data_IF_320319988876
#
_entry.id   IF_320319988876
#
_cell.length_a   1.000
_cell.length_b   1.000
_cell.length_c   1.000
_cell.angle_alpha   90.00
_cell.angle_beta   90.00
_cell.angle_gamma   90.00
#
_symmetry.space_group_name_H-M   'P 1'
#
loop_
_entity.id
_entity.type
_entity.pdbx_description
1 polymer ?
#
# COMPACT_ATOMS: atom_id res chain seq x y z
N UNK A 1 -8.10 -4.70 14.88
CA UNK A 1 -6.62 -4.45 15.49
C UNK A 1 -5.44 -5.34 15.83
N UNK A 2 -5.94 -6.52 15.52
CA UNK A 2 -4.31 -7.15 15.00
C UNK A 2 -3.26 -7.05 14.15
N UNK A 3 -4.26 -6.59 12.95
CA UNK A 3 -2.86 -6.16 11.74
C UNK A 3 -2.37 -4.68 11.86
N UNK A 4 -3.26 -3.23 12.35
CA UNK A 4 -3.04 -2.37 13.17
C UNK A 4 -1.26 -3.03 13.85
N UNK A 5 -1.64 -3.54 14.61
CA UNK A 5 -0.39 -3.89 15.51
C UNK A 5 0.86 -4.56 15.32
N UNK A 6 0.67 -5.69 13.74
CA UNK A 6 1.61 -6.34 12.96
C UNK A 6 2.35 -5.12 12.00
N UNK A 7 1.29 -4.21 11.79
CA UNK A 7 2.05 -3.64 10.59
C UNK A 7 2.99 -2.28 11.53
N UNK A 8 2.93 -2.28 12.17
CA UNK A 8 3.61 -1.52 13.56
C UNK A 8 5.06 -1.72 13.99
N UNK A 9 4.46 -2.87 14.10
CA UNK A 9 5.75 -3.99 14.57
C UNK A 9 6.72 -4.16 13.37
N UNK A 10 6.22 -4.82 12.51
CA UNK A 10 6.93 -5.02 11.07
C UNK A 10 7.63 -3.24 9.87
N UNK A 11 6.38 -2.59 10.65
CA UNK A 11 6.88 -1.06 9.09
C UNK A 11 8.41 -1.22 9.14
N UNK A 12 9.29 -1.18 10.34
CA UNK A 12 10.77 -0.58 9.78
C UNK A 12 11.66 -1.24 9.64
N UNK A 13 11.34 -2.74 9.20
CA UNK A 13 11.97 -3.76 8.92
C UNK A 13 11.75 -4.27 7.55
N UNK A 14 10.12 -4.23 7.22
CA UNK A 14 9.94 -4.75 6.12
C UNK A 14 9.36 -3.24 4.91
N UNK A 15 8.73 -2.10 5.30
CA UNK A 15 7.79 -1.63 4.75
C UNK A 15 8.98 -0.18 4.39
N UNK A 16 9.56 0.26 5.52
CA UNK A 16 10.61 1.29 5.53
C UNK A 16 11.35 1.01 4.33
N UNK A 17 12.30 0.25 3.91
CA UNK A 17 13.42 -0.63 2.90
C UNK A 17 12.46 -0.80 1.51
N UNK A 18 11.17 -0.86 1.69
CA UNK A 18 10.54 -0.86 0.09
C UNK A 18 9.88 0.27 -0.38
N UNK A 19 9.51 1.52 0.77
CA UNK A 19 8.87 3.03 0.40
C UNK A 19 10.43 3.49 -0.20
N UNK A 20 11.95 3.27 0.76
CA UNK A 20 12.72 4.07 -0.27
C UNK A 20 12.99 3.03 -1.31
N UNK A 21 13.29 2.19 -1.52
CA UNK A 21 13.25 1.71 -3.16
C UNK A 21 12.04 2.43 -3.69
N UNK A 22 11.21 2.72 -3.82
CA UNK A 22 10.00 2.76 -4.35
C UNK A 22 9.98 4.27 -4.64
N UNK A 23 10.89 4.99 -3.74
CA UNK A 23 11.59 6.40 -3.34
C UNK A 23 12.58 6.95 -4.18
N UNK A 24 13.94 5.84 -4.45
CA UNK A 24 14.80 5.84 -5.39
C UNK A 24 14.89 5.32 -6.48
N UNK A 25 13.68 4.52 -6.71
CA UNK A 25 13.35 4.14 -8.48
C UNK A 25 12.52 5.11 -9.11
N UNK A 26 12.41 6.49 -8.94
CA UNK A 26 11.79 7.59 -9.68
C UNK A 26 11.19 7.15 -11.36
N UNK A 27 11.64 6.42 -11.79
CA UNK A 27 11.31 6.11 -13.14
C UNK A 27 11.15 4.85 -13.66
N UNK A 28 11.50 4.00 -12.64
CA UNK A 28 11.29 2.11 -13.11
C UNK A 28 9.86 1.18 -12.43
N UNK A 29 9.26 1.92 -11.72
CA UNK A 29 7.97 1.22 -11.00
C UNK A 29 6.88 0.84 -11.85
N UNK A 30 7.05 0.21 -12.99
CA UNK A 30 6.12 -0.26 -14.20
C UNK A 30 5.48 -1.37 -13.65
N UNK A 31 5.55 -2.03 -12.17
CA UNK A 31 4.49 -2.97 -11.81
C UNK A 31 3.51 -2.44 -11.49
N UNK A 32 3.79 -1.17 -10.10
CA UNK A 32 3.23 -0.14 -9.39
C UNK A 32 1.84 0.85 -10.87
N UNK A 33 2.65 1.02 -12.38
CA UNK A 33 1.74 1.62 -12.92
C UNK A 33 0.60 1.05 -13.13
N UNK A 34 0.79 -0.38 -13.25
CA UNK A 34 -0.16 -1.44 -13.42
C UNK A 34 -1.42 -1.39 -12.50
N UNK A 35 -1.25 -0.89 -11.66
CA UNK A 35 -2.32 -0.41 -10.80
C UNK A 35 -3.23 0.80 -10.51
N UNK A 36 -2.72 1.10 -11.30
CA UNK A 36 -3.15 2.79 -11.63
C UNK A 36 -3.95 2.55 -12.92
N UNK A 37 -5.02 2.30 -13.37
CA UNK A 37 -5.56 2.49 -14.73
C UNK A 37 -6.25 3.83 -14.78
N UNK A 38 -5.22 4.48 -16.16
CA UNK A 38 -5.75 5.84 -16.52
C UNK A 38 -7.20 6.44 -16.68
N UNK A 39 -8.02 5.70 -16.21
CA UNK A 39 -9.71 5.97 -16.10
C UNK A 39 -10.05 6.19 -14.52
N UNK A 40 -9.46 5.74 -13.91
CA UNK A 40 -9.57 5.61 -12.20
C UNK A 40 -9.00 6.98 -11.39
N UNK A 41 -9.20 7.76 -11.90
CA UNK A 41 -8.62 9.75 -11.33
C UNK A 41 -9.65 9.78 -10.69
N UNK A 42 -10.81 9.64 -10.80
CA UNK A 42 -12.14 9.77 -9.97
C UNK A 42 -12.78 8.69 -8.57
N UNK A 43 -11.83 7.72 -8.46
CA UNK A 43 -11.87 6.82 -7.11
C UNK A 43 -10.99 6.71 -6.51
N UNK A 44 -10.53 7.86 -5.35
CA UNK A 44 -9.57 7.65 -4.41
C UNK A 44 -9.56 6.26 -3.53
N UNK A 45 -11.03 5.96 -3.03
CA UNK A 45 -11.69 4.87 -2.24
C UNK A 45 -10.51 2.87 -3.00
N UNK A 46 -10.35 2.89 -4.35
CA UNK A 46 -10.20 1.48 -4.56
C UNK A 46 -8.00 1.29 -5.02
N UNK A 47 -8.13 2.72 -5.01
CA UNK A 47 -6.35 2.44 -4.80
C UNK A 47 -5.72 2.69 -4.01
N UNK A 48 -6.76 3.62 -3.09
CA UNK A 48 -5.87 3.72 -1.39
C UNK A 48 -6.01 2.37 -0.82
N UNK A 49 -7.22 1.69 -0.79
CA UNK A 49 -7.69 0.00 -0.79
C UNK A 49 -6.17 -0.80 -0.96
N UNK A 50 -6.18 -1.11 -2.27
CA UNK A 50 -4.86 -1.54 -3.10
C UNK A 50 -3.89 -1.48 -2.49
N UNK A 51 -3.31 -0.25 -1.97
CA UNK A 51 -2.19 0.40 -1.75
C UNK A 51 -1.99 -0.41 -0.10
N UNK A 52 -2.99 -0.31 0.53
CA UNK A 52 -2.71 -0.55 1.45
C UNK A 52 -2.91 -2.26 1.75
N UNK A 53 -3.43 -2.64 1.07
CA UNK A 53 -3.81 -4.54 0.86
C UNK A 53 -2.06 -4.66 0.50
N UNK A 54 -1.17 -4.49 -0.14
CA UNK A 54 -0.23 -4.52 -0.76
C UNK A 54 0.97 -4.30 0.45
N UNK A 55 1.03 -2.65 0.72
CA UNK A 55 1.65 -2.65 2.13
C UNK A 55 1.52 -4.01 3.55
N UNK A 56 0.21 -4.29 3.71
CA UNK A 56 -0.34 -5.17 4.64
C UNK A 56 0.40 -6.78 4.45
N UNK A 57 0.65 -7.06 3.09
CA UNK A 57 0.94 -7.84 2.48
C UNK A 57 2.54 -7.94 2.66
N UNK A 58 3.06 -7.25 2.48
CA UNK A 58 5.19 -6.78 3.05
C UNK A 58 4.56 -6.91 4.20
N UNK A 59 3.98 -6.12 5.00
CA UNK A 59 4.13 -6.55 6.59
C UNK A 59 4.26 -7.65 7.27
N UNK A 60 3.01 -8.04 6.82
CA UNK A 60 2.60 -9.36 7.22
C UNK A 60 1.85 -10.52 6.75
N UNK A 61 2.85 -11.20 5.87
CA UNK A 61 3.03 -12.14 4.74
C UNK A 61 2.53 -13.17 5.06
N UNK A 62 2.57 -14.03 5.89
CA UNK A 62 2.07 -15.52 6.91
C UNK A 62 0.17 -15.04 7.31
N UNK A 63 -0.16 -13.64 7.52
CA UNK A 63 -1.04 -13.73 8.34
C UNK A 63 -2.14 -12.69 6.73
N UNK A 64 -1.59 -12.65 5.62
CA UNK A 64 -2.24 -12.21 4.73
C UNK A 64 -2.53 -13.30 3.55
N UNK A 65 -1.67 -14.57 3.73
CA UNK A 65 -1.76 -15.34 2.49
C UNK A 65 -2.85 -16.32 3.11
N UNK A 66 -3.23 -16.69 4.02
CA UNK A 66 -4.15 -17.55 4.56
C UNK A 66 -5.86 -16.63 4.94
N UNK A 67 -5.57 -15.48 4.50
CA UNK A 67 -6.98 -14.66 4.84
C UNK A 67 -8.03 -14.86 3.26
N UNK A 68 -8.80 -15.17 3.25
CA UNK A 68 -9.79 -15.07 2.03
C UNK A 68 -10.07 -13.75 1.67
N UNK A 69 -9.95 -13.53 -0.10
CA UNK A 69 -9.90 -12.18 -0.60
C UNK A 69 -11.05 -11.36 -0.09
N UNK A 70 -12.40 -11.96 0.17
CA UNK A 70 -13.74 -10.81 0.64
C UNK A 70 -13.07 -10.65 2.02
N UNK A 71 -12.56 -11.09 3.06
CA UNK A 71 -12.13 -10.06 4.37
C UNK A 71 -10.83 -9.54 4.29
N UNK A 72 -10.10 -9.91 3.35
CA UNK A 72 -8.80 -9.00 3.01
C UNK A 72 -9.19 -7.33 3.07
N UNK A 73 -9.83 -6.99 1.94
CA UNK A 73 -10.96 -5.54 2.11
C UNK A 73 -10.90 -4.92 3.40
N UNK A 74 -12.05 -5.57 3.72
CA UNK A 74 -12.44 -5.38 4.59
C UNK A 74 -11.30 -4.92 6.71
N UNK A 75 -10.65 -5.69 6.06
CA UNK A 75 -9.41 -5.80 6.80
C UNK A 75 -8.22 -4.77 7.02
N UNK A 76 -7.89 -4.37 5.72
CA UNK A 76 -7.65 -3.30 5.02
C UNK A 76 -7.77 -2.03 5.19
N UNK A 77 -9.34 -1.63 4.79
CA UNK A 77 -9.75 -0.29 5.24
C UNK A 77 -9.97 -0.26 6.77
N UNK A 78 -10.10 -1.47 7.97
CA UNK A 78 -9.91 -0.90 9.17
C UNK A 78 -8.79 -0.76 9.44
N UNK A 79 -7.52 -1.84 9.12
CA UNK A 79 -6.10 -1.60 8.85
C UNK A 79 -5.49 0.26 8.88
N UNK A 80 -5.78 0.82 8.09
CA UNK A 80 -6.00 1.71 7.53
C UNK A 80 -7.19 3.43 8.11
N UNK A 81 -8.40 2.54 8.48
CA UNK A 81 -8.91 3.47 9.16
C UNK A 81 -8.09 4.08 10.61
N UNK A 82 -7.45 2.72 11.12
CA UNK A 82 -6.89 2.49 12.54
C UNK A 82 -5.41 3.26 12.72
N UNK A 83 -4.73 3.20 11.41
CA UNK A 83 -3.63 3.88 11.36
C UNK A 83 -2.92 4.71 10.66
N UNK A 84 -2.02 5.95 11.59
CA UNK A 84 -1.74 6.98 10.65
C UNK A 84 -0.87 6.57 10.04
N UNK A 85 0.31 6.17 10.30
CA UNK A 85 1.42 5.62 9.33
C UNK A 85 1.13 4.88 8.46
N UNK A 86 0.15 4.09 8.33
CA UNK A 86 -0.23 3.14 6.97
C UNK A 86 -0.91 4.15 6.10
N UNK A 87 -2.22 5.17 6.77
CA UNK A 87 -2.08 5.96 5.42
C UNK A 87 -1.05 7.16 4.95
N UNK A 88 -0.28 7.25 5.79
CA UNK A 88 1.14 8.36 4.82
C UNK A 88 1.74 7.32 4.15
N UNK A 89 2.19 6.38 4.59
CA UNK A 89 3.07 5.61 3.50
C UNK A 89 2.15 5.04 2.29
N UNK A 90 1.09 4.49 2.05
CA UNK A 90 -0.43 4.86 0.99
C UNK A 90 -0.14 6.08 0.46
N UNK A 91 -0.28 7.23 0.97
CA UNK A 91 -0.17 8.69 0.06
C UNK A 91 1.40 8.76 -0.43
N UNK A 92 2.22 8.20 0.51
CA UNK A 92 3.78 8.05 0.20
C UNK A 92 3.85 7.36 -1.56
N UNK A 93 3.35 5.99 -1.16
CA UNK A 93 2.94 4.92 -2.39
C UNK A 93 2.24 6.17 -3.38
N UNK A 94 1.21 6.39 -3.22
CA UNK A 94 0.45 6.86 -4.58
C UNK A 94 0.72 8.35 -4.94
N UNK A 95 1.80 8.79 -4.43
CA UNK A 95 2.20 10.40 -4.47
C UNK A 95 3.16 9.59 -5.82
N UNK A 96 4.39 8.25 -5.58
CA UNK A 96 5.53 7.80 -6.67
C UNK A 96 4.80 7.36 -7.67
N UNK A 97 3.39 6.53 -7.70
CA UNK A 97 3.25 5.88 -8.33
C UNK A 97 2.16 7.19 -9.50
N UNK A 98 2.18 8.60 -8.94
CA UNK A 98 0.93 9.61 -9.78
C UNK A 98 1.70 10.92 -10.18
N UNK A 99 3.60 10.53 -9.80
CA UNK A 99 4.48 11.66 -10.03
C UNK A 99 4.95 11.30 -11.95
N UNK A 100 4.85 11.93 -12.70
CA UNK A 100 4.50 11.88 -14.30
C UNK A 100 5.33 11.45 -15.28
N UNK A 101 5.21 10.19 -15.84
CA UNK A 101 5.66 10.16 -17.31
C UNK A 101 5.51 11.43 -17.74
N UNK A 102 6.30 12.52 -17.85
CA UNK A 102 6.81 13.71 -18.37
C UNK A 102 8.30 13.63 -18.93
N UNK A 103 8.70 13.14 -20.11
CA UNK A 103 9.65 13.59 -21.04
C UNK A 103 8.61 13.78 -22.44
#
# INVERSE_FOLDING_TARGET
MQLHHLYQQQRALRIVPLLDFASQLQHHNIALCYLCPQKEQDAPSTLTETLGELLLSVACPESWQDMPLTQRRYHAQQAIALSSLLRDDIFTLRDNILCPVKE
#
